data_IF_403383102222
#
_entry.id   IF_403383102222
#
_cell.length_a   1.000
_cell.length_b   1.000
_cell.length_c   1.000
_cell.angle_alpha   90.00
_cell.angle_beta   90.00
_cell.angle_gamma   90.00
#
_symmetry.space_group_name_H-M   'P 1'
#
loop_
_entity.id
_entity.type
_entity.pdbx_description
1 polymer ?
#
# COMPACT_ATOMS: atom_id res chain seq x y z
N UNK A 1 -10.51 -31.19 -23.72
CA UNK A 1 -10.32 -29.97 -23.64
C UNK A 1 -10.28 -29.66 -22.53
N UNK A 2 -8.80 -29.25 -21.51
CA UNK A 2 -8.46 -29.26 -20.29
C UNK A 2 -9.13 -27.68 -20.22
N UNK A 3 -9.97 -27.64 -18.97
CA UNK A 3 -10.55 -26.25 -18.29
C UNK A 3 -8.97 -25.90 -17.76
N UNK A 4 -8.64 -25.13 -17.93
CA UNK A 4 -7.39 -24.38 -17.51
C UNK A 4 -7.95 -23.66 -16.01
N UNK A 5 -7.32 -24.26 -15.01
CA UNK A 5 -7.83 -23.53 -14.09
C UNK A 5 -6.62 -22.74 -13.39
N UNK A 6 -7.19 -21.44 -13.74
CA UNK A 6 -5.81 -21.03 -13.32
C UNK A 6 -6.82 -20.20 -11.63
N UNK A 7 -4.85 -20.20 -11.35
CA UNK A 7 -5.05 -20.28 -9.84
C UNK A 7 -5.16 -18.43 -9.79
N UNK A 8 -6.57 -17.56 -8.91
CA UNK A 8 -6.77 -16.50 -8.52
C UNK A 8 -5.50 -16.47 -6.97
N UNK A 9 -4.50 -15.36 -7.71
CA UNK A 9 -3.49 -14.81 -6.31
C UNK A 9 -4.28 -13.82 -5.73
N UNK A 10 -4.93 -14.60 -4.22
CA UNK A 10 -4.94 -13.51 -3.09
C UNK A 10 -4.22 -13.80 -2.98
N UNK A 11 -3.15 -11.87 -2.27
CA UNK A 11 -2.53 -11.86 -1.74
C UNK A 11 -3.21 -11.10 -0.45
N UNK A 12 -3.14 -12.40 0.52
CA UNK A 12 -3.72 -11.74 2.35
C UNK A 12 -2.23 -11.90 2.73
N UNK A 13 -1.84 -10.62 3.10
CA UNK A 13 -0.87 -10.85 4.09
C UNK A 13 -1.31 -11.53 5.63
N UNK A 14 -0.73 -12.29 5.40
CA UNK A 14 -1.08 -13.42 6.93
C UNK A 14 -0.27 -12.55 8.61
N UNK A 15 0.73 -11.81 8.18
CA UNK A 15 1.23 -11.21 9.41
C UNK A 15 0.94 -10.10 10.29
N UNK A 16 -0.69 -9.66 10.23
CA UNK A 16 -0.80 -9.11 11.18
C UNK A 16 -2.22 -9.37 11.79
N UNK A 17 -2.60 -9.92 13.22
CA UNK A 17 -4.01 -9.83 13.63
C UNK A 17 -4.69 -8.70 14.06
N UNK A 18 -4.89 -7.31 12.51
CA UNK A 18 -5.80 -6.92 12.65
C UNK A 18 -6.29 -6.36 11.25
N UNK A 19 -7.64 -6.13 11.27
CA UNK A 19 -8.55 -6.27 10.54
C UNK A 19 -8.52 -5.26 9.51
N UNK A 20 -7.58 -5.29 8.93
CA UNK A 20 -7.63 -4.18 7.53
C UNK A 20 -7.15 -5.27 6.55
N UNK A 21 -8.03 -5.32 5.81
CA UNK A 21 -7.90 -6.59 4.45
C UNK A 21 -8.15 -5.48 3.29
N UNK A 22 -6.98 -4.84 2.60
CA UNK A 22 -6.81 -4.77 0.94
C UNK A 22 -6.52 -5.78 0.00
N UNK A 23 -7.56 -5.88 -0.67
CA UNK A 23 -7.24 -6.79 -1.45
C UNK A 23 -7.39 -6.01 -2.68
N UNK A 24 -6.93 -6.49 -3.94
CA UNK A 24 -6.72 -6.12 -4.95
C UNK A 24 -7.02 -7.43 -5.72
N UNK A 25 -8.40 -6.79 -6.82
CA UNK A 25 -9.12 -7.70 -7.20
C UNK A 25 -8.40 -7.46 -8.96
N UNK A 26 -8.21 -8.06 -9.57
CA UNK A 26 -7.80 -8.30 -11.45
C UNK A 26 -9.09 -9.04 -11.64
N UNK A 27 -9.53 -8.11 -12.10
CA UNK A 27 -11.03 -8.36 -13.18
C UNK A 27 -10.47 -8.46 -14.12
N UNK A 28 -10.08 -8.94 -15.49
CA UNK A 28 -10.51 -9.18 -16.44
C UNK A 28 -11.74 -9.21 -16.82
N UNK A 29 -12.13 -7.89 -17.66
CA UNK A 29 -13.78 -7.65 -18.10
C UNK A 29 -13.28 -8.63 -19.23
N UNK A 30 -13.20 -9.60 -19.94
CA UNK A 30 -13.74 -10.10 -21.21
C UNK A 30 -15.09 -9.86 -21.33
N UNK A 31 -15.33 -8.12 -21.40
CA UNK A 31 -16.82 -8.39 -22.65
C UNK A 31 -16.40 -9.03 -23.81
N UNK A 32 -17.39 -10.09 -23.90
CA UNK A 32 -18.22 -10.85 -25.47
C UNK A 32 -18.30 -10.54 -26.19
N UNK A 33 -17.75 -9.06 -27.02
CA UNK A 33 -17.97 -8.38 -27.99
C UNK A 33 -16.75 -7.45 -28.90
N UNK A 34 -16.70 -8.68 -29.94
CA UNK A 34 -16.32 -8.27 -31.24
C UNK A 34 -14.51 -9.06 -31.17
N UNK A 35 -14.49 -10.10 -31.93
CA UNK A 35 -12.93 -11.03 -32.35
C UNK A 35 -11.93 -9.90 -32.82
N UNK A 36 -12.16 -8.82 -32.74
CA UNK A 36 -11.31 -7.79 -33.43
C UNK A 36 -10.35 -6.73 -33.07
N UNK A 37 -10.71 -6.58 -31.59
CA UNK A 37 -10.39 -5.48 -30.81
C UNK A 37 -9.20 -5.78 -30.33
N UNK A 38 -7.89 -5.08 -30.17
CA UNK A 38 -6.49 -5.26 -29.30
C UNK A 38 -6.75 -5.14 -27.93
N UNK A 39 -6.57 -6.63 -27.16
CA UNK A 39 -6.51 -6.88 -25.99
C UNK A 39 -6.52 -5.55 -25.10
N UNK A 40 -7.33 -4.88 -24.62
CA UNK A 40 -7.26 -3.98 -23.63
C UNK A 40 -6.53 -4.31 -22.49
N UNK A 41 -5.73 -3.92 -21.97
CA UNK A 41 -4.82 -4.22 -20.49
C UNK A 41 -5.62 -3.50 -19.92
N UNK A 42 -6.29 -4.55 -19.07
CA UNK A 42 -7.61 -3.99 -18.05
C UNK A 42 -6.45 -3.49 -16.96
N UNK A 43 -6.52 -2.51 -16.25
CA UNK A 43 -5.52 -2.33 -14.43
C UNK A 43 -6.75 -2.73 -13.37
N UNK A 44 -5.65 -3.25 -12.73
CA UNK A 44 -6.36 -3.55 -11.23
C UNK A 44 -7.38 -2.64 -10.71
N UNK A 45 -8.53 -2.83 -10.46
CA UNK A 45 -9.16 -2.19 -9.45
C UNK A 45 -8.76 -2.71 -7.84
N UNK A 46 -8.96 -1.83 -6.84
CA UNK A 46 -8.36 -1.66 -5.76
C UNK A 46 -9.88 -1.42 -4.56
N UNK A 47 -9.92 -2.47 -3.87
CA UNK A 47 -11.01 -2.44 -2.68
C UNK A 47 -10.33 -2.61 -1.85
N UNK A 48 -10.35 -1.66 -0.48
CA UNK A 48 -10.14 -1.74 0.71
C UNK A 48 -11.70 -2.04 1.68
N UNK A 49 -12.00 -1.98 2.99
CA UNK A 49 -12.72 -2.72 3.85
C UNK A 49 -11.69 -2.52 5.44
N UNK A 50 -13.21 -2.66 6.59
CA UNK A 50 -12.36 -2.69 7.58
C UNK A 50 -12.26 -1.19 8.55
N UNK A 51 -11.09 -1.46 9.59
CA UNK A 51 -11.17 0.02 10.70
C UNK A 51 -10.46 1.35 9.61
N UNK A 52 -11.28 2.30 9.94
CA UNK A 52 -11.07 3.46 8.38
C UNK A 52 -10.59 4.41 9.76
N UNK A 53 -10.35 4.17 11.33
CA UNK A 53 -9.79 5.33 12.32
C UNK A 53 -8.74 5.82 11.95
N UNK A 54 -7.65 5.48 11.34
CA UNK A 54 -6.56 6.14 10.93
C UNK A 54 -6.71 6.96 9.54
N UNK A 55 -7.26 6.64 8.32
CA UNK A 55 -7.75 6.91 7.23
C UNK A 55 -6.92 5.43 6.26
N UNK A 56 -6.61 4.80 6.57
CA UNK A 56 -5.13 3.55 6.38
C UNK A 56 -6.05 2.73 5.05
N UNK A 57 -7.18 3.06 4.72
CA UNK A 57 -8.03 2.70 3.48
C UNK A 57 -8.70 3.45 2.67
N UNK A 58 -7.38 4.82 2.63
CA UNK A 58 -7.55 5.56 1.74
C UNK A 58 -8.96 5.95 1.07
N UNK A 59 -9.71 6.21 1.67
CA UNK A 59 -11.47 5.93 1.26
C UNK A 59 -11.59 8.07 1.72
N UNK A 60 -10.79 8.85 2.20
CA UNK A 60 -10.82 10.15 2.56
C UNK A 60 -12.09 10.12 3.67
N UNK A 61 -12.49 8.94 4.58
CA UNK A 61 -12.90 9.07 5.25
C UNK A 61 -12.41 9.98 7.20
N UNK A 62 -13.45 10.79 7.65
CA UNK A 62 -12.51 11.48 8.84
C UNK A 62 -13.35 11.41 10.30
N UNK A 63 -14.41 9.81 10.11
CA UNK A 63 -15.23 9.41 10.93
C UNK A 63 -14.66 8.08 11.33
N UNK A 64 -14.60 7.64 12.75
CA UNK A 64 -14.33 6.33 13.06
C UNK A 64 -15.47 5.27 12.87
N UNK A 65 -15.06 4.81 11.78
CA UNK A 65 -15.89 3.97 10.69
C UNK A 65 -15.23 2.15 10.43
N UNK A 66 -16.16 1.52 10.65
CA UNK A 66 -15.44 -0.39 9.91
C UNK A 66 -16.48 -0.05 8.77
N UNK A 67 -15.89 -0.48 7.81
CA UNK A 67 -16.86 -0.33 6.36
C UNK A 67 -16.74 -1.92 6.42
N UNK A 68 -17.78 -2.55 6.67
CA UNK A 68 -18.00 -3.76 6.21
C UNK A 68 -18.10 -4.32 5.12
N UNK A 69 -18.02 -3.76 3.80
CA UNK A 69 -18.17 -3.86 2.84
C UNK A 69 -17.00 -3.63 1.39
N UNK A 70 -16.57 -4.15 0.62
CA UNK A 70 -15.64 -4.03 -0.08
C UNK A 70 -15.68 -2.74 -0.19
N UNK A 71 -15.43 -1.78 -0.32
CA UNK A 71 -15.45 -0.52 -1.53
C UNK A 71 -14.06 0.24 -2.02
N UNK A 72 -14.38 0.75 -3.54
CA UNK A 72 -13.15 1.07 -4.24
C UNK A 72 -12.34 1.90 -3.85
N UNK A 73 -11.00 2.56 -4.05
CA UNK A 73 -10.37 3.44 -3.88
C UNK A 73 -9.69 3.49 -5.17
N UNK A 74 -11.04 4.83 -5.55
CA UNK A 74 -11.26 5.79 -6.73
C UNK A 74 -9.47 6.38 -6.86
N UNK A 75 -8.87 6.45 -5.71
CA UNK A 75 -7.57 7.38 -6.33
C UNK A 75 -6.84 6.30 -6.46
N UNK A 76 -6.71 4.96 -7.10
CA UNK A 76 -6.03 4.33 -7.55
C UNK A 76 -6.51 4.15 -8.96
N UNK A 77 -7.76 4.47 -9.69
CA UNK A 77 -7.77 3.87 -10.40
C UNK A 77 -6.78 4.61 -11.91
N UNK A 78 -6.54 3.83 -12.70
CA UNK A 78 -5.68 4.57 -13.89
C UNK A 78 -4.05 4.39 -13.75
N UNK A 79 -3.65 3.43 -12.55
CA UNK A 79 -2.55 3.33 -11.83
C UNK A 79 -1.95 1.63 -12.31
N UNK A 80 -0.98 2.03 -12.57
CA UNK A 80 -0.05 0.70 -12.37
C UNK A 80 0.05 -0.06 -11.39
N UNK A 81 -0.10 -0.85 -10.54
CA UNK A 81 0.07 -1.13 -9.14
C UNK A 81 1.21 -2.33 -9.17
N UNK A 82 2.02 -2.12 -8.42
CA UNK A 82 2.74 -3.34 -8.29
C UNK A 82 2.83 -4.18 -7.19
N UNK A 83 2.89 -3.36 -5.89
CA UNK A 83 2.54 -4.07 -4.74
C UNK A 83 2.03 -3.18 -3.82
N UNK A 84 0.66 -3.85 -2.86
CA UNK A 84 0.04 -3.17 -1.96
C UNK A 84 0.88 -4.37 -0.88
N UNK A 85 1.00 -3.14 0.53
CA UNK A 85 0.53 -3.68 1.84
C UNK A 85 0.62 -2.97 3.13
N UNK A 86 -0.21 -3.52 3.94
CA UNK A 86 -1.43 -2.59 4.96
C UNK A 86 -0.54 -3.02 6.60
N UNK A 87 -0.11 -1.98 7.27
CA UNK A 87 0.14 -2.22 8.30
C UNK A 87 -1.07 -2.20 9.30
N UNK A 88 -0.82 -2.03 11.07
CA UNK A 88 -1.78 -1.61 11.98
C UNK A 88 -2.74 -0.07 11.79
N UNK A 89 -1.87 0.56 11.13
CA UNK A 89 -2.82 1.69 10.96
C UNK A 89 -2.72 2.94 9.61
N UNK A 90 -1.56 1.88 8.85
CA UNK A 90 -1.64 2.80 7.48
C UNK A 90 -1.15 2.06 6.63
N UNK A 91 -1.46 2.32 5.35
CA UNK A 91 -0.93 1.24 4.22
C UNK A 91 0.05 1.79 2.85
N UNK A 92 0.33 1.27 2.67
CA UNK A 92 1.67 0.86 1.53
C UNK A 92 1.51 0.89 0.06
N UNK A 93 1.25 1.57 -0.91
CA UNK A 93 1.28 1.09 -2.45
C UNK A 93 2.15 1.52 -3.24
N UNK A 94 3.33 0.12 -3.89
CA UNK A 94 4.21 0.95 -4.79
C UNK A 94 3.36 0.51 -5.94
N UNK A 95 3.81 1.66 -6.80
CA UNK A 95 3.31 1.58 -8.40
C UNK A 95 4.50 1.16 -9.30
N UNK A 96 4.30 0.79 -10.55
CA UNK A 96 5.24 -0.01 -11.65
C UNK A 96 6.12 1.18 -11.74
N UNK A 97 6.01 2.47 -11.74
CA UNK A 97 6.89 3.12 -12.18
C UNK A 97 8.33 3.39 -11.06
N UNK A 98 7.96 3.07 -10.11
CA UNK A 98 8.90 2.72 -8.57
C UNK A 98 8.17 4.03 -7.44
N UNK A 99 7.04 4.82 -7.70
CA UNK A 99 6.82 5.47 -7.01
C UNK A 99 5.87 4.97 -5.65
N UNK A 100 5.88 5.81 -4.53
CA UNK A 100 5.33 4.84 -3.99
C UNK A 100 4.47 6.00 -2.90
N UNK A 101 2.77 5.28 -2.94
CA UNK A 101 2.06 6.16 -2.49
C UNK A 101 1.45 5.31 -0.55
N UNK A 102 1.19 6.26 -0.28
CA UNK A 102 0.78 6.21 1.70
C UNK A 102 -0.61 6.84 2.32
N UNK A 103 -1.15 6.13 2.88
CA UNK A 103 -2.30 6.50 4.08
C UNK A 103 -2.27 6.07 4.69
N UNK A 104 -2.99 7.00 5.88
CA UNK A 104 -3.58 6.22 7.53
C UNK A 104 -2.81 7.11 8.28
N UNK A 105 -2.42 6.70 9.24
CA UNK A 105 -1.97 7.28 10.72
C UNK A 105 0.11 7.46 10.49
N UNK A 106 0.15 8.66 11.08
CA UNK A 106 1.57 9.36 10.64
C UNK A 106 2.04 9.72 11.98
N UNK A 107 1.57 9.19 13.37
CA UNK A 107 1.88 9.82 14.53
C UNK A 107 3.35 9.71 14.86
N UNK A 108 3.72 8.59 13.90
CA UNK A 108 5.63 8.41 13.67
C UNK A 108 6.36 8.48 12.76
N UNK A 109 5.54 9.21 11.46
CA UNK A 109 6.22 9.87 9.98
C UNK A 109 5.90 8.41 9.30
N UNK A 110 5.04 7.25 9.51
CA UNK A 110 5.32 6.07 9.17
C UNK A 110 4.30 5.87 7.57
N UNK A 111 3.52 7.26 7.33
CA UNK A 111 3.42 7.37 5.54
C UNK A 111 4.31 8.12 4.80
N UNK A 112 5.72 8.98 5.55
CA UNK A 112 7.19 9.37 4.75
C UNK A 112 6.61 10.48 4.39
N UNK A 113 5.49 11.28 4.95
CA UNK A 113 5.81 12.75 5.31
C UNK A 113 6.37 13.72 6.39
N UNK A 114 7.48 14.72 6.51
CA UNK A 114 7.29 15.23 7.62
C UNK A 114 6.52 15.96 8.58
N UNK A 115 5.37 15.54 8.94
CA UNK A 115 4.67 15.49 9.51
C UNK A 115 3.89 14.62 10.49
N UNK A 116 3.02 14.83 11.32
CA UNK A 116 2.52 13.98 12.39
C UNK A 116 0.74 14.02 12.14
N UNK A 117 0.59 14.48 10.90
CA UNK A 117 -0.97 14.54 10.34
C UNK A 117 -1.68 13.43 9.81
N UNK A 118 -2.34 12.33 9.65
CA UNK A 118 -3.15 11.19 9.26
C UNK A 118 -2.90 11.65 7.98
N UNK A 119 -3.10 10.38 6.87
CA UNK A 119 -3.82 10.92 5.68
C UNK A 119 -4.52 10.17 5.29
N UNK A 120 -5.52 11.05 4.90
CA UNK A 120 -6.80 10.51 5.02
C UNK A 120 -7.15 9.82 3.15
N UNK A 121 -6.17 10.21 2.90
CA UNK A 121 -6.11 9.73 0.99
C UNK A 121 -4.63 9.41 1.02
N UNK A 122 -4.74 8.24 -0.65
CA UNK A 122 -3.29 8.07 -0.92
C UNK A 122 -2.34 9.47 -1.32
N UNK A 123 -1.53 9.57 -0.89
CA UNK A 123 -0.60 10.94 -1.06
C UNK A 123 1.00 9.99 -1.22
N UNK A 124 1.88 11.01 -2.09
CA UNK A 124 3.21 10.39 -2.54
C UNK A 124 3.84 10.25 -0.64
N UNK A 125 4.69 8.99 -0.96
CA UNK A 125 5.32 8.65 0.23
C UNK A 125 7.24 9.02 0.11
N UNK A 126 7.44 9.38 1.07
CA UNK A 126 8.81 9.32 1.74
C UNK A 126 9.66 10.27 0.36
N UNK A 127 10.02 11.69 1.01
CA UNK A 127 10.96 12.21 0.75
C UNK A 127 12.26 11.80 0.65
N UNK A 128 12.78 11.75 -0.50
CA UNK A 128 14.21 10.73 -0.67
C UNK A 128 13.93 9.47 -1.31
N UNK A 129 12.47 9.00 -1.51
CA UNK A 129 12.58 7.99 -2.51
C UNK A 129 12.84 7.91 -3.75
N UNK A 130 12.68 9.20 -4.59
CA UNK A 130 12.41 9.38 -6.05
C UNK A 130 13.71 9.25 -6.49
N UNK A 131 14.90 8.75 -5.55
CA UNK A 131 16.15 8.34 -6.60
C UNK A 131 16.06 7.20 -6.77
N UNK A 132 15.30 6.24 -6.29
CA UNK A 132 15.22 4.90 -5.86
C UNK A 132 13.93 4.08 -6.81
N UNK A 133 14.04 3.23 -7.67
CA UNK A 133 13.32 2.31 -8.52
C UNK A 133 12.23 1.89 -7.23
N UNK A 134 11.38 1.47 -6.41
CA UNK A 134 11.00 0.51 -5.72
C UNK A 134 9.97 -0.43 -6.22
N UNK A 135 10.47 -1.81 -5.68
CA UNK A 135 9.75 -2.97 -6.58
C UNK A 135 9.05 -3.75 -5.77
N UNK A 136 8.81 -3.48 -3.79
CA UNK A 136 8.48 -4.11 -2.86
C UNK A 136 8.24 -3.18 -1.72
N UNK A 137 6.62 -3.23 -1.16
CA UNK A 137 6.43 -2.53 0.20
C UNK A 137 5.97 -3.35 0.89
N UNK A 138 6.32 -3.14 2.07
CA UNK A 138 6.30 -4.02 3.56
C UNK A 138 5.62 -2.77 4.45
N UNK A 139 4.96 -3.14 5.52
CA UNK A 139 4.20 -1.88 6.41
C UNK A 139 3.86 -2.55 7.31
N UNK A 140 4.54 -2.03 8.73
CA UNK A 140 4.68 -2.65 10.23
C UNK A 140 3.43 -1.75 10.72
N UNK A 141 3.66 -2.47 12.05
CA UNK A 141 2.80 -1.65 13.12
C UNK A 141 2.62 0.12 13.17
N UNK A 142 3.49 0.60 12.86
CA UNK A 142 4.17 2.04 12.77
C UNK A 142 5.67 2.24 12.32
N UNK A 143 5.95 1.52 11.44
CA UNK A 143 7.46 1.62 10.71
C UNK A 143 6.98 0.75 9.40
N UNK A 144 7.99 1.32 8.29
CA UNK A 144 7.53 1.23 6.94
C UNK A 144 9.00 0.73 6.35
N UNK A 145 8.85 -0.23 5.13
CA UNK A 145 9.85 -0.75 4.58
C UNK A 145 9.78 -0.77 3.16
N UNK A 146 10.80 -0.43 2.34
CA UNK A 146 10.78 -1.00 0.83
C UNK A 146 12.11 -1.62 0.37
N UNK A 147 11.85 -2.79 -0.49
CA UNK A 147 12.99 -3.06 -1.39
C UNK A 147 12.88 -2.13 -3.05
N UNK A 148 14.08 -1.93 -2.66
CA UNK A 148 14.69 -1.05 -4.44
C UNK A 148 14.94 -2.46 -5.52
N UNK A 149 14.68 -2.02 -6.65
CA UNK A 149 15.50 -2.83 -7.84
C UNK A 149 17.18 -3.01 -7.80
N UNK A 150 17.56 -2.05 -7.18
CA UNK A 150 19.20 -2.13 -6.94
C UNK A 150 19.61 -3.10 -5.30
N UNK A 151 18.55 -3.89 -4.85
CA UNK A 151 18.27 -4.46 -3.50
C UNK A 151 18.84 -3.92 -2.23
N UNK A 152 18.80 -2.39 -2.26
CA UNK A 152 18.45 -1.57 -0.79
C UNK A 152 17.21 -2.00 -0.37
N UNK A 153 17.22 -1.97 0.93
CA UNK A 153 16.45 -1.93 2.03
C UNK A 153 15.95 -0.83 2.23
N UNK A 154 15.06 -0.16 2.01
CA UNK A 154 15.17 1.20 3.19
C UNK A 154 13.56 1.28 4.30
N UNK A 155 13.56 1.90 4.97
CA UNK A 155 13.39 1.78 6.01
C UNK A 155 13.15 3.57 6.97
N UNK A 156 11.71 4.00 7.51
CA UNK A 156 11.47 4.94 7.92
C UNK A 156 10.39 4.76 9.20
N UNK A 157 10.10 5.75 9.92
CA UNK A 157 8.69 5.53 10.80
C UNK A 157 9.21 5.43 12.12
N UNK A 158 8.85 4.53 13.47
CA UNK A 158 9.11 4.62 13.93
C UNK A 158 10.64 3.31 14.70
N UNK A 159 10.98 3.94 15.39
CA UNK A 159 12.27 3.58 15.70
C UNK A 159 12.85 2.81 17.18
N UNK A 160 12.13 3.16 18.53
CA UNK A 160 11.87 2.48 19.57
C UNK A 160 12.60 1.65 20.16
N UNK A 161 12.10 0.48 18.92
CA UNK A 161 12.78 -0.96 19.60
C UNK A 161 13.58 -1.02 18.61
N UNK A 162 13.99 -0.82 17.71
CA UNK A 162 14.84 -1.26 16.54
C UNK A 162 14.60 -1.53 15.49
N UNK A 163 13.25 -1.36 15.28
CA UNK A 163 12.34 -1.78 14.14
C UNK A 163 12.73 -1.66 12.93
N UNK A 164 13.89 -0.21 12.72
CA UNK A 164 14.36 0.23 11.46
C UNK A 164 15.22 -0.51 11.03
N UNK A 165 15.86 -1.60 11.90
CA UNK A 165 17.10 -2.58 11.68
C UNK A 165 18.27 -1.73 11.29
N UNK A 166 18.48 -0.40 11.65
CA UNK A 166 19.65 0.11 11.53
C UNK A 166 20.98 0.08 12.55
N UNK A 167 21.04 -0.74 13.35
CA UNK A 167 21.93 -1.14 14.92
C UNK A 167 21.32 -0.15 15.68
N UNK A 168 21.01 0.54 15.64
CA UNK A 168 20.46 1.97 16.44
C UNK A 168 19.07 1.55 17.12
N UNK A 169 18.84 2.45 18.65
CA UNK A 169 17.17 2.74 18.43
C UNK A 169 17.17 4.18 18.53
N UNK A 170 16.84 5.00 18.44
CA UNK A 170 16.16 6.44 18.35
C UNK A 170 14.69 6.41 18.79
N UNK A 171 14.50 7.34 19.68
CA UNK A 171 12.97 7.53 19.84
C UNK A 171 12.35 8.71 18.66
N UNK A 172 13.03 9.41 18.34
CA UNK A 172 12.43 10.19 17.37
C UNK A 172 12.34 9.94 15.89
N UNK A 173 11.25 9.77 15.35
CA UNK A 173 10.72 8.96 13.99
C UNK A 173 11.47 9.87 12.88
N UNK A 174 11.45 9.35 12.09
CA UNK A 174 11.68 9.93 10.58
C UNK A 174 10.87 9.51 9.81
N UNK A 175 10.44 10.77 8.76
CA UNK A 175 9.47 10.47 7.52
C UNK A 175 11.06 9.98 6.41
N UNK A 176 12.10 10.39 6.65
CA UNK A 176 13.00 10.24 5.16
C UNK A 176 13.68 8.64 5.35
N UNK A 177 13.59 7.82 4.39
CA UNK A 177 14.07 6.18 4.34
C UNK A 177 15.95 6.44 4.09
N UNK A 178 16.25 6.14 4.97
CA UNK A 178 17.45 5.54 5.15
C UNK A 178 17.81 4.04 5.18
#
# INVERSE_FOLDING_TARGET
>A
MPILSRCYWFYVDYISNFIIRIVSLIFPHVSLQDCSSPFKKTLPVVFAWGEQNSGALGLNGWEKKTICSPSQVFSLDGKEIQSISSGKGHTLVCLKDGKILSCGSNDFRQCGQDTNLNQLTLGEAGEGLQPHHVIQVAAGASHSVVLTQNYKVLTWGKNTEGQLGRGDVEESSRATPT
#
